data_IF_377855829926
#
_entry.id   IF_377855829926
#
_cell.length_a   1.000
_cell.length_b   1.000
_cell.length_c   1.000
_cell.angle_alpha   90.00
_cell.angle_beta   90.00
_cell.angle_gamma   90.00
#
_symmetry.space_group_name_H-M   'P 1'
#
loop_
_entity.id
_entity.type
_entity.pdbx_description
1 polymer ?
#
# COMPACT_ATOMS: atom_id res chain seq x y z
N UNK A 1 -32.20 -50.72 0.71
CA UNK A 1 -33.04 -51.00 -0.51
C UNK A 1 -34.21 -50.14 -1.00
N UNK A 2 -33.66 -48.45 -1.18
CA UNK A 2 -32.77 -47.86 -2.49
C UNK A 2 -33.89 -48.30 -3.86
N UNK A 3 -34.47 -47.47 -4.57
CA UNK A 3 -33.68 -46.79 -5.84
C UNK A 3 -34.67 -45.63 -5.88
N UNK A 4 -33.65 -44.09 -5.79
CA UNK A 4 -33.17 -43.87 -6.95
C UNK A 4 -33.44 -44.32 -8.27
N UNK A 5 -34.53 -43.57 -8.53
CA UNK A 5 -34.45 -43.03 -10.42
C UNK A 5 -34.98 -41.57 -10.79
N UNK A 6 -34.34 -40.37 -10.32
CA UNK A 6 -35.42 -39.09 -10.77
C UNK A 6 -33.76 -38.15 -10.80
N UNK A 7 -33.01 -39.12 -11.03
CA UNK A 7 -32.23 -37.73 -12.31
C UNK A 7 -32.15 -36.55 -12.13
N UNK A 8 -31.84 -35.61 -11.67
CA UNK A 8 -30.61 -34.09 -12.11
C UNK A 8 -31.42 -34.01 -13.50
N UNK A 9 -31.46 -32.72 -13.93
CA UNK A 9 -30.61 -31.37 -13.89
C UNK A 9 -31.25 -30.09 -13.49
N UNK A 10 -30.19 -29.40 -12.58
CA UNK A 10 -29.75 -27.87 -13.15
C UNK A 10 -30.84 -26.80 -13.65
N UNK A 11 -31.84 -25.75 -12.97
CA UNK A 11 -31.94 -24.72 -13.09
C UNK A 11 -31.32 -23.47 -11.66
N UNK A 12 -30.60 -23.14 -11.19
CA UNK A 12 -29.75 -21.85 -11.69
C UNK A 12 -29.61 -20.78 -11.87
N UNK A 13 -30.71 -19.99 -11.08
CA UNK A 13 -31.16 -18.37 -11.16
C UNK A 13 -31.39 -17.85 -9.42
N UNK A 14 -29.96 -17.73 -9.21
CA UNK A 14 -29.40 -15.98 -8.55
C UNK A 14 -28.36 -15.87 -10.07
N UNK A 15 -28.48 -14.75 -10.53
CA UNK A 15 -27.34 -14.21 -11.90
C UNK A 15 -27.26 -12.60 -10.84
N UNK A 16 -26.23 -12.56 -10.44
CA UNK A 16 -25.18 -11.19 -10.10
C UNK A 16 -24.25 -11.36 -9.22
N UNK A 17 -23.07 -11.38 -9.67
CA UNK A 17 -22.01 -10.39 -8.72
C UNK A 17 -20.56 -12.04 -8.48
N UNK A 18 -20.92 -12.77 -9.66
CA UNK A 18 -19.06 -13.36 -10.01
C UNK A 18 -18.08 -11.92 -10.06
N UNK A 19 -17.75 -11.15 -8.81
CA UNK A 19 -16.71 -10.11 -8.97
C UNK A 19 -15.72 -11.24 -8.19
N UNK A 20 -14.58 -11.71 -8.89
CA UNK A 20 -13.66 -12.28 -9.49
C UNK A 20 -12.63 -13.32 -8.38
N UNK A 21 -13.47 -14.35 -7.75
CA UNK A 21 -12.31 -15.66 -7.25
C UNK A 21 -11.01 -16.02 -7.60
N UNK A 22 -10.56 -15.21 -9.23
CA UNK A 22 -9.70 -15.62 -9.74
C UNK A 22 -8.46 -14.90 -8.86
N UNK A 23 -8.36 -13.35 -8.55
CA UNK A 23 -6.99 -12.90 -8.09
C UNK A 23 -6.72 -13.77 -6.87
N UNK A 24 -7.25 -14.40 -6.37
CA UNK A 24 -6.82 -15.06 -4.59
C UNK A 24 -5.92 -15.74 -4.49
N UNK A 25 -5.01 -15.69 -5.71
CA UNK A 25 -3.61 -16.62 -5.54
C UNK A 25 -2.74 -15.74 -6.23
N UNK A 26 -2.72 -14.19 -6.50
CA UNK A 26 -1.47 -13.43 -6.88
C UNK A 26 -0.59 -12.98 -5.81
N UNK A 27 -0.18 -14.31 -4.50
CA UNK A 27 1.16 -14.03 -4.30
C UNK A 27 2.55 -13.52 -4.97
N UNK A 28 2.37 -11.95 -5.04
CA UNK A 28 3.79 -11.45 -5.52
C UNK A 28 4.62 -11.47 -3.92
N UNK A 29 5.04 -12.06 -3.64
CA UNK A 29 6.36 -12.54 -2.88
C UNK A 29 6.72 -11.93 -1.34
N UNK A 30 5.31 -11.24 -0.33
CA UNK A 30 5.90 -11.58 1.04
C UNK A 30 4.54 -10.38 1.38
N UNK A 31 3.44 -10.10 0.77
CA UNK A 31 2.29 -9.56 1.59
C UNK A 31 1.46 -9.97 0.15
N UNK A 32 0.21 -9.88 0.97
CA UNK A 32 -0.90 -10.70 0.01
C UNK A 32 -0.89 -8.64 -0.71
N UNK A 33 -0.95 -8.52 -1.90
CA UNK A 33 -1.78 -7.74 -2.96
C UNK A 33 -3.00 -6.96 -2.52
N UNK A 34 -3.71 -7.53 -2.21
CA UNK A 34 -5.48 -7.38 -1.85
C UNK A 34 -5.10 -6.24 -0.44
N UNK A 35 -4.09 -6.86 0.57
CA UNK A 35 -3.85 -6.18 1.50
C UNK A 35 -3.29 -4.88 1.37
N UNK A 36 -2.29 -4.99 0.68
CA UNK A 36 -1.48 -3.79 0.03
C UNK A 36 -2.39 -2.35 -0.53
N UNK A 37 -3.29 -2.99 -1.49
CA UNK A 37 -3.95 -2.44 -2.12
C UNK A 37 -4.39 -1.55 -0.88
N UNK A 38 -5.66 -2.11 0.02
CA UNK A 38 -6.62 -1.76 0.97
C UNK A 38 -5.84 -0.70 1.84
N UNK A 39 -4.86 -1.00 2.04
CA UNK A 39 -3.91 0.47 3.14
C UNK A 39 -3.55 1.63 2.28
N UNK A 40 -3.11 1.29 1.20
CA UNK A 40 -2.68 2.17 0.31
C UNK A 40 -3.96 3.46 -0.03
N UNK A 41 -5.14 2.42 -0.10
CA UNK A 41 -6.21 2.90 -0.57
C UNK A 41 -7.01 4.00 0.31
N UNK A 42 -6.42 3.34 1.58
CA UNK A 42 -7.04 4.00 3.26
C UNK A 42 -6.17 5.54 3.46
N UNK A 43 -5.13 5.19 3.06
CA UNK A 43 -3.83 5.87 3.40
C UNK A 43 -3.90 7.11 2.36
N UNK A 44 -4.65 6.96 1.02
CA UNK A 44 -4.51 7.88 -0.12
C UNK A 44 -5.57 8.91 0.60
N UNK A 45 -6.93 7.82 0.86
CA UNK A 45 -8.22 8.88 0.86
C UNK A 45 -8.05 9.54 2.48
N UNK A 46 -7.12 9.13 3.12
CA UNK A 46 -6.80 9.91 4.65
C UNK A 46 -6.15 10.95 4.32
N UNK A 47 -4.95 11.22 3.17
CA UNK A 47 -4.27 12.13 3.20
C UNK A 47 -4.75 13.11 2.16
N UNK A 48 -5.97 12.56 1.19
CA UNK A 48 -6.45 13.68 0.26
C UNK A 48 -7.44 14.40 1.19
N UNK A 49 -7.81 13.85 2.30
CA UNK A 49 -9.15 14.20 2.92
C UNK A 49 -8.04 15.24 4.13
N UNK A 50 -7.09 15.23 4.61
CA UNK A 50 -6.50 16.03 5.48
C UNK A 50 -6.68 15.46 6.58
N UNK A 51 -7.28 14.67 6.98
CA UNK A 51 -7.81 13.94 8.42
C UNK A 51 -6.29 12.77 8.64
N UNK A 52 -5.52 13.47 8.60
CA UNK A 52 -4.51 12.48 9.02
C UNK A 52 -4.23 12.86 10.57
N UNK A 53 -4.22 12.25 11.89
CA UNK A 53 -4.00 12.87 13.14
C UNK A 53 -1.97 13.52 13.41
N UNK A 54 -2.03 14.81 13.23
CA UNK A 54 -0.96 15.20 13.85
C UNK A 54 -0.03 14.69 14.80
N UNK A 55 1.03 13.53 14.48
CA UNK A 55 1.31 12.82 15.32
C UNK A 55 1.94 11.32 14.97
N UNK A 56 2.96 11.11 15.78
CA UNK A 56 3.52 9.93 15.22
C UNK A 56 3.50 9.06 14.49
N UNK A 57 2.43 8.13 14.84
CA UNK A 57 1.50 7.15 14.27
C UNK A 57 0.76 7.84 12.87
N UNK A 58 0.66 8.98 13.11
CA UNK A 58 0.13 9.36 11.68
C UNK A 58 1.52 9.33 10.35
N UNK A 59 2.38 10.12 11.58
CA UNK A 59 3.91 10.33 10.57
C UNK A 59 4.20 8.97 9.64
N UNK A 60 4.25 7.78 10.80
CA UNK A 60 4.93 6.66 10.40
C UNK A 60 3.53 5.56 9.59
N UNK A 61 2.50 5.86 9.74
CA UNK A 61 1.36 5.11 9.00
C UNK A 61 1.70 5.70 7.33
N UNK A 62 1.76 6.93 7.21
CA UNK A 62 2.06 7.26 6.07
C UNK A 62 3.32 7.26 5.27
N UNK A 63 4.48 6.93 5.90
CA UNK A 63 5.94 7.10 5.40
C UNK A 63 5.69 5.58 5.15
N UNK A 64 5.19 4.59 5.82
CA UNK A 64 5.30 2.81 5.65
C UNK A 64 4.51 2.59 4.41
N UNK A 65 3.46 2.90 4.71
CA UNK A 65 2.68 2.99 3.66
C UNK A 65 2.93 3.30 2.13
N UNK A 66 3.60 4.50 1.93
CA UNK A 66 4.14 5.14 0.58
C UNK A 66 5.09 4.27 0.36
N UNK A 67 6.71 4.16 1.85
CA UNK A 67 7.81 3.34 0.98
C UNK A 67 7.58 2.00 0.83
N UNK A 68 6.05 0.99 1.25
CA UNK A 68 5.72 -0.10 0.77
C UNK A 68 5.48 -0.06 -0.39
N UNK A 69 4.35 1.04 -0.70
CA UNK A 69 3.87 1.17 -1.97
C UNK A 69 4.94 1.18 -3.23
N UNK A 70 5.50 2.20 -2.97
CA UNK A 70 6.89 2.65 -3.90
C UNK A 70 7.54 1.84 -4.06
N UNK A 71 8.31 0.36 -3.33
CA UNK A 71 9.18 -0.74 -2.65
C UNK A 71 8.44 -1.61 -3.84
N UNK A 72 7.44 -1.82 -3.96
CA UNK A 72 6.99 -3.00 -4.35
C UNK A 72 6.52 -2.33 -6.33
N UNK A 73 6.33 -1.24 -6.39
CA UNK A 73 6.38 -0.46 -7.90
C UNK A 73 8.07 -0.75 -8.35
N UNK A 74 9.09 -0.06 -7.84
CA UNK A 74 10.30 -0.37 -7.91
C UNK A 74 10.84 -1.50 -7.97
N UNK A 75 10.34 -2.46 -7.72
CA UNK A 75 10.79 -4.66 -7.55
C UNK A 75 10.42 -4.58 -9.22
N UNK A 76 8.93 -4.08 -9.11
CA UNK A 76 8.83 -4.94 -10.60
C UNK A 76 9.26 -3.78 -12.01
N UNK A 77 10.11 -2.91 -11.83
CA UNK A 77 11.31 -2.14 -13.09
C UNK A 77 11.97 -3.07 -13.08
N UNK A 78 12.44 -3.74 -14.36
CA UNK A 78 13.90 -4.27 -14.38
C UNK A 78 14.89 -3.52 -14.59
N UNK A 79 14.67 -2.10 -15.00
CA UNK A 79 15.65 -1.52 -15.69
C UNK A 79 16.48 -0.84 -14.45
N UNK A 80 15.54 -0.64 -13.04
CA UNK A 80 16.31 0.11 -11.78
C UNK A 80 16.68 -0.65 -11.03
N UNK A 81 16.29 -2.19 -11.25
CA UNK A 81 16.77 -3.18 -9.80
C UNK A 81 17.84 -3.21 -9.78
N UNK A 82 18.80 -3.36 -10.51
CA UNK A 82 20.38 -3.85 -10.68
C UNK A 82 21.24 -2.57 -9.26
N UNK A 83 20.39 -1.44 -9.98
CA UNK A 83 21.24 -0.04 -8.60
C UNK A 83 20.53 0.06 -7.39
N UNK A 84 19.59 -0.79 -6.87
CA UNK A 84 18.99 0.27 -5.87
C UNK A 84 18.12 0.45 -6.07
N UNK A 85 17.56 0.16 -7.43
CA UNK A 85 15.91 0.89 -8.20
C UNK A 85 15.13 0.92 -6.98
N UNK A 86 14.62 -0.16 -6.32
CA UNK A 86 13.44 0.09 -5.02
C UNK A 86 13.59 1.40 -4.32
N UNK A 87 15.10 1.43 -3.87
CA UNK A 87 15.25 2.86 -2.76
C UNK A 87 15.05 3.93 -3.55
N UNK A 88 16.11 4.25 -4.68
CA UNK A 88 16.23 5.39 -5.16
C UNK A 88 14.71 5.89 -5.79
N UNK A 89 13.87 4.75 -6.23
CA UNK A 89 12.23 5.13 -6.80
C UNK A 89 11.61 5.71 -5.30
N UNK A 90 11.83 4.94 -4.50
CA UNK A 90 11.20 5.50 -2.70
C UNK A 90 11.93 6.84 -2.30
N UNK A 91 12.99 7.31 -2.61
CA UNK A 91 13.31 8.35 -2.38
C UNK A 91 13.13 9.85 -3.77
N UNK A 92 12.98 9.27 -4.55
CA UNK A 92 12.57 10.24 -5.75
C UNK A 92 11.51 10.40 -5.84
N UNK A 93 10.33 9.54 -5.83
CA UNK A 93 8.97 9.64 -5.89
C UNK A 93 8.54 10.64 -5.26
N UNK A 94 8.87 10.67 -3.71
CA UNK A 94 8.14 11.17 -2.62
C UNK A 94 8.40 12.77 -3.20
N UNK A 95 9.83 12.81 -3.35
CA UNK A 95 10.31 14.25 -3.55
C UNK A 95 9.54 15.19 -4.37
N UNK A 96 9.56 14.26 -5.43
CA UNK A 96 8.75 14.68 -7.12
C UNK A 96 7.02 14.92 -6.90
N UNK A 97 6.74 14.57 -6.36
CA UNK A 97 4.91 14.41 -5.37
C UNK A 97 5.12 15.19 -5.08
N UNK A 98 5.67 15.91 -3.90
CA UNK A 98 5.56 17.19 -3.25
C UNK A 98 5.88 18.32 -4.03
N UNK A 99 7.13 18.48 -4.91
CA UNK A 99 6.72 19.35 -6.22
C UNK A 99 5.73 19.72 -6.51
N UNK A 100 5.37 18.57 -7.22
CA UNK A 100 3.82 18.42 -7.90
C UNK A 100 2.46 19.22 -7.01
N UNK A 101 2.71 19.18 -5.40
CA UNK A 101 1.76 20.07 -4.83
C UNK A 101 0.66 18.56 -4.27
N UNK A 102 1.26 17.58 -4.50
CA UNK A 102 0.16 15.81 -4.92
C UNK A 102 -0.31 16.16 -3.33
N UNK A 103 0.29 16.52 -2.12
CA UNK A 103 0.23 16.22 -0.53
C UNK A 103 -0.33 17.55 -0.40
N UNK A 104 -1.30 17.66 1.01
CA UNK A 104 -1.96 18.29 1.55
C UNK A 104 -1.23 18.68 2.37
N UNK A 105 -1.21 20.26 3.17
CA UNK A 105 -0.11 20.48 4.28
C UNK A 105 0.02 19.70 5.47
N UNK A 106 -1.15 19.22 5.95
CA UNK A 106 -1.32 18.71 6.96
C UNK A 106 -0.65 17.19 6.99
N UNK A 107 -0.43 16.53 5.78
CA UNK A 107 0.60 15.32 5.67
C UNK A 107 1.93 15.67 5.70
N UNK A 108 2.37 16.82 5.19
CA UNK A 108 3.78 17.33 4.83
C UNK A 108 3.75 17.58 6.71
N UNK A 109 3.20 18.24 7.17
CA UNK A 109 3.64 18.92 8.60
C UNK A 109 3.51 17.21 9.57
N UNK A 110 2.69 16.64 9.29
CA UNK A 110 2.77 15.46 10.54
C UNK A 110 4.05 14.27 9.85
N UNK A 111 4.45 14.78 8.55
CA UNK A 111 5.72 13.94 7.80
C UNK A 111 7.06 14.35 8.63
N UNK A 112 7.05 15.93 8.87
CA UNK A 112 8.22 16.56 8.89
C UNK A 112 8.16 16.86 10.92
N UNK A 113 7.11 16.44 11.30
CA UNK A 113 7.13 16.19 13.12
C UNK A 113 7.73 15.23 13.02
N UNK A 114 7.49 13.50 12.36
CA UNK A 114 7.86 12.82 12.56
C UNK A 114 9.53 12.40 12.33
N UNK A 115 9.94 13.36 11.43
CA UNK A 115 11.22 13.22 10.88
C UNK A 115 11.91 14.28 11.96
N UNK A 116 11.74 15.18 12.52
CA UNK A 116 12.28 16.42 12.99
C UNK A 116 11.87 16.45 14.77
N UNK A 117 10.84 16.66 14.94
CA UNK A 117 9.88 16.98 16.31
C UNK A 117 10.48 14.78 17.10
N UNK A 118 10.22 14.38 16.44
CA UNK A 118 10.07 12.79 16.91
C UNK A 118 11.37 12.27 16.56
N UNK A 119 13.00 12.96 16.51
CA UNK A 119 13.75 12.49 16.21
C UNK A 119 13.88 10.92 15.58
N UNK A 120 13.00 10.38 14.76
CA UNK A 120 13.31 9.35 13.90
C UNK A 120 14.38 9.20 13.27
N UNK A 121 14.78 10.47 12.50
CA UNK A 121 15.86 9.98 11.74
C UNK A 121 16.99 9.86 12.30
N UNK A 122 17.30 10.35 13.78
CA UNK A 122 18.72 9.84 14.45
C UNK A 122 18.65 8.49 15.27
N UNK A 123 17.17 8.72 15.40
CA UNK A 123 17.04 7.04 15.35
C UNK A 123 17.21 5.77 14.80
N UNK A 124 17.04 5.96 13.62
CA UNK A 124 17.13 5.20 12.58
C UNK A 124 18.77 4.87 12.03
N UNK A 125 19.38 6.23 12.54
CA UNK A 125 20.65 6.38 12.78
C UNK A 125 21.57 5.70 13.79
N UNK A 126 20.96 5.60 14.62
CA UNK A 126 21.54 5.07 15.75
C UNK A 126 21.19 3.87 16.04
N UNK A 127 20.22 3.06 15.40
CA UNK A 127 20.32 1.97 15.25
C UNK A 127 21.17 1.17 13.96
N UNK A 128 21.79 1.50 13.19
CA UNK A 128 22.70 1.75 11.61
C UNK A 128 24.16 1.50 12.38
N UNK A 129 24.74 2.46 12.98
CA UNK A 129 25.78 2.29 14.06
C UNK A 129 25.68 1.46 14.92
#
# INVERSE_FOLDING_TARGET
MENNSLNHPIDKTLPSGQAPRLLSNIEVGAVPLALFIGIAAIVAISATAGLLPKNMIGGLAVIMTLGFALAKIGRMVPILKEVGGPAILCLMTPSVLVYFGMFEAHTLDTVHLLMKEANLLYFVIACLV
#
